data_IF_798441536693
#
_entry.id   IF_798441536693
#
_cell.length_a   1.000
_cell.length_b   1.000
_cell.length_c   1.000
_cell.angle_alpha   90.00
_cell.angle_beta   90.00
_cell.angle_gamma   90.00
#
_symmetry.space_group_name_H-M   'P 1'
#
loop_
_entity.id
_entity.type
_entity.pdbx_description
1 polymer ?
#
# COMPACT_ATOMS: atom_id res chain seq x y z
N UNK A 1 38.91 -3.46 50.42
CA UNK A 1 39.86 -2.27 49.15
C UNK A 1 39.81 -3.35 47.82
N UNK A 2 38.17 -3.27 47.32
CA UNK A 2 37.43 -2.22 46.49
C UNK A 2 38.35 -1.44 45.94
N UNK A 3 38.42 -1.62 44.26
CA UNK A 3 38.92 -1.00 43.40
C UNK A 3 39.09 -2.33 42.00
N UNK A 4 38.93 -2.31 40.80
CA UNK A 4 38.00 -1.24 39.73
C UNK A 4 37.09 -2.28 39.02
N UNK A 5 35.96 -1.74 39.36
CA UNK A 5 34.82 -2.01 38.02
C UNK A 5 34.83 -0.77 37.18
N UNK A 6 35.82 -0.41 36.46
CA UNK A 6 35.30 0.13 35.35
C UNK A 6 34.12 0.10 34.54
N UNK A 7 33.00 0.48 35.13
CA UNK A 7 31.95 0.47 34.25
C UNK A 7 32.21 1.28 33.41
N UNK A 8 31.97 -0.07 31.75
CA UNK A 8 31.87 0.89 30.39
C UNK A 8 30.89 1.47 30.63
N UNK A 9 31.33 3.13 30.47
CA UNK A 9 30.34 3.96 30.23
C UNK A 9 30.62 4.45 28.67
N UNK A 10 29.96 4.31 27.60
CA UNK A 10 30.08 4.66 26.10
C UNK A 10 30.20 6.08 26.94
N UNK A 11 31.04 7.09 26.62
CA UNK A 11 31.06 8.77 26.54
C UNK A 11 30.24 8.81 25.03
N UNK A 12 29.03 9.41 25.92
CA UNK A 12 27.86 10.15 24.35
C UNK A 12 28.29 11.48 24.33
N UNK A 13 28.91 11.60 23.15
CA UNK A 13 28.84 13.33 22.63
C UNK A 13 27.57 13.58 22.48
N UNK A 14 27.27 14.71 23.60
CA UNK A 14 26.28 15.32 23.82
C UNK A 14 25.99 16.27 22.30
N UNK A 15 27.00 16.72 22.04
CA UNK A 15 26.69 17.22 20.63
C UNK A 15 26.37 16.71 19.32
N UNK A 16 26.81 15.12 18.90
CA UNK A 16 25.65 14.30 18.29
C UNK A 16 24.38 13.69 18.80
N UNK A 17 24.41 13.42 20.29
CA UNK A 17 22.89 13.38 20.59
C UNK A 17 22.07 15.05 20.46
N UNK A 18 22.71 16.05 20.31
CA UNK A 18 21.60 17.49 20.56
C UNK A 18 21.37 17.14 18.73
N UNK A 19 22.14 17.11 18.26
CA UNK A 19 21.94 17.16 17.00
C UNK A 19 20.97 15.78 16.51
N UNK A 20 20.60 14.70 16.67
CA UNK A 20 19.85 13.79 16.73
C UNK A 20 18.60 13.73 17.05
N UNK A 21 18.66 14.47 18.21
CA UNK A 21 17.28 15.06 19.10
C UNK A 21 16.56 16.20 17.87
N UNK A 22 17.79 17.00 17.75
CA UNK A 22 16.78 18.42 16.44
C UNK A 22 16.56 17.27 15.37
N UNK A 23 17.16 16.80 14.85
CA UNK A 23 17.24 16.25 13.64
C UNK A 23 15.68 15.09 13.53
N UNK A 24 15.41 14.25 15.02
CA UNK A 24 14.14 14.04 14.88
C UNK A 24 13.05 14.41 14.79
N UNK A 25 13.14 15.76 16.08
CA UNK A 25 12.03 16.76 15.78
C UNK A 25 11.87 17.30 14.78
N UNK A 26 12.88 18.04 13.86
CA UNK A 26 12.60 18.62 12.48
C UNK A 26 12.02 17.44 11.61
N UNK A 27 11.82 15.88 11.65
CA UNK A 27 11.46 15.02 10.91
C UNK A 27 10.06 15.17 11.33
N UNK A 28 9.61 14.59 12.71
CA UNK A 28 8.51 14.74 13.07
C UNK A 28 7.15 15.78 12.98
N UNK A 29 7.69 17.25 13.31
CA UNK A 29 7.17 18.25 12.50
C UNK A 29 6.99 18.27 11.09
N UNK A 30 8.41 18.33 10.73
CA UNK A 30 7.60 17.90 9.15
C UNK A 30 6.61 16.97 8.38
N UNK A 31 6.68 15.71 9.28
CA UNK A 31 4.94 15.07 9.10
C UNK A 31 3.59 15.38 9.44
N UNK A 32 4.09 15.61 10.56
CA UNK A 32 2.60 16.50 11.07
C UNK A 32 2.12 17.73 10.37
N UNK A 33 3.36 18.34 9.32
CA UNK A 33 2.97 19.27 8.40
C UNK A 33 2.38 18.51 6.96
N UNK A 34 2.78 17.33 6.86
CA UNK A 34 2.52 17.12 5.31
C UNK A 34 0.70 15.61 5.69
N UNK A 35 0.87 15.62 7.33
CA UNK A 35 0.05 14.67 7.55
C UNK A 35 -1.80 15.94 7.50
N UNK A 36 -1.55 17.19 8.26
CA UNK A 36 -2.22 18.46 8.16
C UNK A 36 -2.30 18.48 6.69
N UNK A 37 -1.77 18.44 5.96
CA UNK A 37 -1.66 19.39 4.56
C UNK A 37 -2.67 17.93 3.82
N UNK A 38 -2.41 17.03 3.85
CA UNK A 38 -2.91 15.89 3.87
C UNK A 38 -4.45 15.80 3.58
N UNK A 39 -4.93 15.77 5.03
CA UNK A 39 -6.32 15.94 5.54
C UNK A 39 -7.02 17.38 5.01
N UNK A 40 -6.28 18.41 4.98
CA UNK A 40 -7.05 19.78 4.52
C UNK A 40 -7.18 19.58 3.59
N UNK A 41 -6.37 18.62 2.12
CA UNK A 41 -6.88 18.18 0.63
C UNK A 41 -8.10 17.67 0.87
N UNK A 42 -8.20 16.13 1.58
CA UNK A 42 -9.03 15.21 1.46
C UNK A 42 -10.42 15.69 2.03
N UNK A 43 -10.05 17.20 2.97
CA UNK A 43 -11.95 18.00 3.02
C UNK A 43 -11.92 18.70 2.03
N UNK A 44 -11.57 19.00 1.51
CA UNK A 44 -11.67 19.93 -0.30
C UNK A 44 -12.40 19.02 -1.23
N UNK A 45 -11.51 17.45 -1.40
CA UNK A 45 -12.01 16.48 -2.48
C UNK A 45 -13.40 15.89 -1.69
N UNK A 46 -13.79 15.82 -0.51
CA UNK A 46 -14.95 15.49 0.00
C UNK A 46 -16.01 16.30 -0.52
N UNK A 47 -15.87 17.62 0.31
CA UNK A 47 -16.36 18.98 -0.01
C UNK A 47 -17.23 19.11 -1.37
N UNK A 48 -16.06 18.97 -2.08
CA UNK A 48 -16.36 18.77 -4.49
C UNK A 48 -17.12 17.33 -4.41
N UNK A 49 -16.72 16.10 -3.87
CA UNK A 49 -17.79 15.39 -4.30
C UNK A 49 -19.07 15.42 -3.61
N UNK A 50 -19.57 15.54 -2.33
CA UNK A 50 -20.90 16.45 -1.82
C UNK A 50 -21.40 17.52 -2.93
N UNK A 51 -20.97 18.21 -3.86
CA UNK A 51 -21.41 18.88 -4.44
C UNK A 51 -21.95 18.52 -5.42
N UNK A 52 -20.86 17.79 -6.45
CA UNK A 52 -20.79 16.74 -7.60
C UNK A 52 -22.29 15.98 -7.62
N UNK A 53 -22.74 15.47 -6.51
CA UNK A 53 -23.39 14.54 -5.93
C UNK A 53 -24.90 15.02 -5.99
N UNK A 54 -24.69 16.58 -5.26
CA UNK A 54 -26.09 17.32 -5.42
C UNK A 54 -26.33 17.64 -6.58
N UNK A 55 -25.00 18.23 -7.61
CA UNK A 55 -25.86 18.47 -8.85
C UNK A 55 -26.12 17.40 -9.38
N UNK A 56 -25.47 16.21 -9.15
CA UNK A 56 -26.56 15.17 -10.26
C UNK A 56 -28.08 14.25 -9.22
N UNK A 57 -28.69 15.12 -8.09
CA UNK A 57 -30.20 14.93 -7.71
C UNK A 57 -30.62 16.36 -8.32
N UNK A 58 -29.95 17.21 -8.32
CA UNK A 58 -31.13 18.58 -9.10
C UNK A 58 -30.97 18.52 -10.29
N UNK A 59 -30.76 17.68 -11.27
CA UNK A 59 -31.06 17.29 -12.31
C UNK A 59 -32.43 16.42 -12.45
N UNK A 60 -32.63 15.81 -11.29
CA UNK A 60 -33.79 14.83 -11.25
C UNK A 60 -34.08 13.52 -12.38
N UNK A 61 -32.57 12.68 -11.97
CA UNK A 61 -32.36 11.64 -12.35
C UNK A 61 -34.02 10.46 -11.56
N UNK A 62 -34.16 9.45 -13.22
CA UNK A 62 -35.16 8.58 -12.69
C UNK A 62 -34.37 7.31 -11.69
N UNK A 63 -35.07 6.67 -11.33
CA UNK A 63 -34.40 5.32 -10.53
C UNK A 63 -33.52 4.27 -11.19
N UNK A 64 -33.74 4.31 -12.70
CA UNK A 64 -33.01 3.75 -13.35
C UNK A 64 -31.30 4.56 -13.56
N UNK A 65 -31.75 5.87 -14.35
CA UNK A 65 -30.64 6.51 -14.59
C UNK A 65 -29.86 6.26 -13.00
N UNK A 66 -30.33 6.75 -11.69
CA UNK A 66 -29.88 6.38 -10.46
C UNK A 66 -28.91 5.25 -10.27
N UNK A 67 -29.36 4.25 -10.28
CA UNK A 67 -28.91 2.81 -10.21
C UNK A 67 -27.80 2.57 -11.15
N UNK A 68 -27.94 3.04 -12.51
CA UNK A 68 -27.00 3.05 -13.40
C UNK A 68 -25.70 4.24 -12.84
N UNK A 69 -25.78 5.05 -12.46
CA UNK A 69 -24.62 6.32 -11.99
C UNK A 69 -24.25 5.31 -10.95
N UNK A 70 -25.13 5.19 -9.95
CA UNK A 70 -24.52 4.19 -8.40
C UNK A 70 -23.20 2.95 -8.72
N UNK A 71 -23.63 2.08 -9.95
CA UNK A 71 -23.22 1.07 -10.27
C UNK A 71 -21.51 1.55 -11.09
N UNK A 72 -21.89 2.75 -11.97
CA UNK A 72 -20.60 3.02 -12.09
C UNK A 72 -19.58 3.55 -11.15
N UNK A 73 -19.99 4.59 -10.50
CA UNK A 73 -18.90 5.01 -9.21
C UNK A 73 -18.62 4.05 -8.28
N UNK A 74 -19.27 3.02 -8.01
CA UNK A 74 -19.08 1.91 -7.34
C UNK A 74 -17.72 1.31 -7.90
N UNK A 75 -18.42 0.58 -9.37
CA UNK A 75 -17.44 -0.11 -10.05
C UNK A 75 -15.91 0.87 -10.22
N UNK A 76 -15.95 2.27 -10.34
CA UNK A 76 -14.83 3.12 -10.51
C UNK A 76 -14.19 2.65 -9.14
N UNK A 77 -14.70 3.22 -8.09
CA UNK A 77 -14.08 2.97 -6.40
C UNK A 77 -13.32 1.73 -6.23
N UNK A 78 -13.69 0.54 -6.98
CA UNK A 78 -13.35 -0.77 -6.80
C UNK A 78 -12.28 -0.87 -7.81
N UNK A 79 -12.08 -0.27 -8.83
CA UNK A 79 -11.46 -0.40 -10.23
C UNK A 79 -9.94 0.61 -9.39
N UNK A 80 -10.32 1.84 -9.06
CA UNK A 80 -8.58 2.91 -8.49
C UNK A 80 -8.50 1.98 -7.35
N UNK A 81 -9.43 1.57 -6.16
CA UNK A 81 -8.59 0.92 -5.14
C UNK A 81 -7.80 -0.05 -5.61
N UNK A 82 -8.40 -1.12 -6.49
CA UNK A 82 -7.43 -2.39 -7.22
C UNK A 82 -6.04 -1.84 -7.86
N UNK A 83 -6.35 -0.87 -8.48
CA UNK A 83 -5.05 -0.26 -8.88
C UNK A 83 -4.08 0.25 -7.90
N UNK A 84 -4.51 0.98 -6.71
CA UNK A 84 -3.77 1.27 -5.83
C UNK A 84 -3.24 0.22 -5.00
N UNK A 85 -3.59 -0.94 -4.79
CA UNK A 85 -3.18 -2.20 -4.44
C UNK A 85 -2.12 -2.68 -5.42
N UNK A 86 -2.33 -2.47 -6.41
CA UNK A 86 -1.07 -3.15 -7.55
C UNK A 86 -0.17 -2.19 -7.07
N UNK A 87 0.13 -0.96 -7.52
CA UNK A 87 0.90 0.05 -7.64
C UNK A 87 1.92 -0.23 -5.98
N UNK A 88 1.05 -0.32 -4.93
CA UNK A 88 1.83 -0.50 -3.67
C UNK A 88 2.73 -2.06 -3.80
N UNK A 89 1.68 -3.35 -4.39
CA UNK A 89 2.18 -4.21 -4.38
C UNK A 89 3.35 -4.39 -5.84
N UNK A 90 3.46 -3.80 -6.59
CA UNK A 90 4.48 -3.40 -7.39
C UNK A 90 6.26 -2.69 -6.78
N UNK A 91 5.70 -1.78 -6.04
CA UNK A 91 6.78 -0.89 -4.96
C UNK A 91 7.34 -1.76 -3.84
N UNK A 92 6.57 -2.64 -3.24
CA UNK A 92 7.10 -3.93 -2.45
C UNK A 92 8.08 -4.53 -3.95
N UNK A 93 7.59 -5.27 -4.37
CA UNK A 93 8.41 -6.16 -4.89
C UNK A 93 9.51 -5.39 -5.03
N UNK A 94 9.72 -4.34 -6.23
CA UNK A 94 10.70 -3.40 -6.57
C UNK A 94 11.74 -3.39 -4.97
N UNK A 95 11.09 -3.12 -4.11
CA UNK A 95 11.85 -3.42 -2.74
C UNK A 95 12.40 -4.30 -1.83
N UNK A 96 11.96 -5.42 -2.71
CA UNK A 96 12.20 -7.21 -1.97
C UNK A 96 11.36 -7.00 -1.16
N UNK A 97 10.43 -6.50 -0.58
CA UNK A 97 9.42 -5.96 0.68
C UNK A 97 8.13 -7.24 0.23
N UNK A 98 7.94 -7.89 1.56
CA UNK A 98 6.73 -8.91 1.34
C UNK A 98 5.64 -8.53 2.14
N UNK A 99 3.77 -8.18 1.80
CA UNK A 99 3.15 -7.68 2.24
C UNK A 99 2.98 -8.69 3.85
N UNK A 100 3.06 -8.12 4.84
CA UNK A 100 3.37 -8.27 6.34
C UNK A 100 2.41 -10.00 6.39
N UNK A 101 1.54 -10.42 5.58
CA UNK A 101 0.94 -11.22 6.21
C UNK A 101 1.41 -12.72 5.82
N UNK A 102 1.74 -12.59 4.64
CA UNK A 102 2.97 -13.63 3.62
C UNK A 102 4.11 -13.82 4.31
N UNK A 103 4.76 -12.30 4.79
CA UNK A 103 5.84 -12.58 5.84
C UNK A 103 5.63 -13.46 7.15
N UNK A 104 4.98 -13.01 7.56
CA UNK A 104 4.43 -13.90 8.62
C UNK A 104 4.07 -14.96 8.77
N UNK A 105 3.59 -15.94 7.55
CA UNK A 105 3.16 -16.94 7.19
C UNK A 105 4.28 -18.14 6.74
N UNK A 106 5.37 -17.50 6.08
CA UNK A 106 6.50 -17.82 5.55
C UNK A 106 7.39 -17.90 6.63
N UNK A 107 7.69 -16.77 7.91
CA UNK A 107 8.33 -16.86 9.16
C UNK A 107 7.74 -17.75 10.03
N UNK A 108 6.78 -18.09 9.91
CA UNK A 108 5.98 -19.08 11.19
C UNK A 108 6.55 -20.68 10.88
N UNK A 109 7.05 -20.42 9.35
CA UNK A 109 7.37 -22.18 8.61
C UNK A 109 8.63 -22.35 8.88
N UNK A 110 9.32 -21.34 8.98
CA UNK A 110 11.06 -21.07 9.20
C UNK A 110 10.81 -21.70 10.67
N UNK A 111 10.24 -21.02 11.48
CA UNK A 111 10.19 -21.34 12.72
C UNK A 111 10.17 -22.86 13.25
N UNK A 112 9.57 -24.08 12.72
CA UNK A 112 8.98 -25.16 12.10
C UNK A 112 10.56 -25.88 11.84
N UNK A 113 11.17 -25.44 10.89
CA UNK A 113 12.53 -25.80 9.96
C UNK A 113 14.01 -25.66 10.81
N UNK A 114 14.32 -24.53 11.56
CA UNK A 114 15.09 -23.47 11.78
C UNK A 114 15.95 -24.77 13.23
N UNK A 115 14.89 -25.06 14.30
CA UNK A 115 15.55 -26.91 14.77
C UNK A 115 16.33 -27.98 14.37
N UNK A 116 15.30 -27.99 12.75
CA UNK A 116 16.50 -29.28 12.17
C UNK A 116 17.15 -29.14 11.48
N UNK A 117 17.53 -27.81 11.03
CA UNK A 117 18.99 -27.46 10.16
C UNK A 117 19.85 -27.29 11.65
N UNK A 118 19.39 -27.02 12.82
CA UNK A 118 20.63 -26.86 13.47
C UNK A 118 20.84 -27.68 14.60
N UNK A 119 20.23 -28.88 14.03
CA UNK A 119 20.72 -30.48 14.35
C UNK A 119 22.26 -30.85 14.47
N UNK A 120 22.92 -31.16 15.40
CA UNK A 120 24.42 -31.62 15.42
C UNK A 120 24.93 -32.85 14.93
N UNK A 121 23.45 -34.00 14.24
CA UNK A 121 23.45 -34.77 13.37
C UNK A 121 24.07 -34.89 12.10
N UNK A 122 23.69 -33.77 11.67
CA UNK A 122 24.50 -33.22 10.20
C UNK A 122 26.21 -32.52 10.57
N UNK A 123 26.92 -33.09 9.54
CA UNK A 123 28.27 -31.88 9.26
C UNK A 123 27.87 -30.66 9.26
N UNK A 124 28.62 -30.00 9.69
CA UNK A 124 29.27 -28.03 9.61
C UNK A 124 28.61 -27.78 7.78
N UNK A 125 29.72 -28.79 6.71
CA UNK A 125 29.59 -28.50 5.39
C UNK A 125 28.24 -28.38 4.93
N UNK A 126 27.44 -29.86 4.98
CA UNK A 126 26.08 -29.90 4.95
C UNK A 126 25.20 -29.64 5.15
N UNK A 127 24.93 -28.91 6.48
CA UNK A 127 24.15 -27.87 7.52
C UNK A 127 24.00 -26.31 6.96
N UNK A 128 25.41 -25.95 6.16
CA UNK A 128 25.57 -24.81 5.29
C UNK A 128 24.90 -24.85 4.01
N UNK A 129 25.25 -26.02 3.51
CA UNK A 129 24.46 -25.95 2.26
C UNK A 129 23.11 -26.18 1.84
N UNK A 130 22.55 -27.02 2.97
CA UNK A 130 21.12 -27.46 3.29
C UNK A 130 20.74 -26.07 3.69
N UNK A 131 20.65 -25.30 4.70
CA UNK A 131 20.53 -23.95 5.35
C UNK A 131 20.06 -23.16 4.01
N UNK A 132 21.49 -22.91 2.93
CA UNK A 132 21.49 -21.97 1.41
C UNK A 132 20.43 -22.15 0.77
N UNK A 133 20.32 -23.64 0.57
CA UNK A 133 19.00 -24.43 -0.21
C UNK A 133 17.37 -23.75 -0.11
N UNK A 134 17.77 -24.25 1.30
CA UNK A 134 16.46 -23.82 2.10
C UNK A 134 15.99 -21.86 1.57
N UNK A 135 17.11 -21.22 2.21
CA UNK A 135 16.95 -20.10 2.15
C UNK A 135 16.33 -19.34 0.89
N UNK A 136 17.00 -19.90 -0.19
CA UNK A 136 16.65 -19.79 -1.75
C UNK A 136 15.74 -20.20 -2.04
N UNK A 137 15.02 -21.38 -1.89
CA UNK A 137 14.12 -21.76 -1.82
C UNK A 137 12.62 -20.88 -1.35
N UNK A 138 12.61 -20.56 -0.47
CA UNK A 138 12.18 -19.60 0.72
C UNK A 138 12.08 -18.49 -0.05
N UNK A 139 12.98 -17.83 -0.60
CA UNK A 139 13.03 -16.51 -1.30
C UNK A 139 12.40 -16.64 -2.72
N UNK A 140 12.78 -17.65 -2.90
CA UNK A 140 12.10 -17.84 -4.49
C UNK A 140 10.47 -17.64 -4.41
N UNK A 141 10.14 -18.82 -3.44
CA UNK A 141 8.47 -18.65 -2.71
C UNK A 141 8.00 -17.73 -2.89
N UNK A 142 8.63 -16.60 -1.49
CA UNK A 142 8.13 -15.01 -1.46
C UNK A 142 8.24 -14.52 -2.59
N UNK A 143 8.82 -14.53 -3.74
CA UNK A 143 9.27 -13.77 -5.33
C UNK A 143 7.67 -14.44 -5.96
N UNK A 144 7.50 -15.76 -6.22
CA UNK A 144 6.46 -16.03 -6.84
C UNK A 144 5.16 -15.76 -6.63
N UNK A 145 5.09 -15.76 -5.01
CA UNK A 145 3.64 -15.71 -4.77
C UNK A 145 3.28 -14.07 -4.54
N UNK A 146 4.13 -12.99 -4.66
CA UNK A 146 4.37 -11.69 -5.07
C UNK A 146 3.66 -11.54 -6.90
N UNK A 147 4.34 -12.55 -7.29
CA UNK A 147 3.80 -12.33 -8.77
C UNK A 147 2.40 -13.03 -9.13
N UNK A 148 2.68 -13.94 -8.70
CA UNK A 148 0.98 -14.69 -8.73
C UNK A 148 -0.31 -13.49 -8.29
N UNK A 149 0.20 -12.58 -6.75
CA UNK A 149 -1.10 -12.05 -6.51
C UNK A 149 -0.67 -10.46 -7.40
N UNK A 150 -0.02 -10.61 -7.94
CA UNK A 150 0.28 -9.28 -8.78
C UNK A 150 -0.80 -9.56 -10.51
N UNK A 151 -0.78 -10.92 -10.66
CA UNK A 151 -1.53 -11.21 -11.85
C UNK A 151 -2.89 -11.29 -11.20
N UNK A 152 -3.46 -11.82 -10.45
CA UNK A 152 -4.60 -11.83 -10.11
C UNK A 152 -5.11 -10.67 -9.49
N UNK A 153 -4.27 -9.33 -9.06
CA UNK A 153 -5.12 -8.19 -9.24
C UNK A 153 -5.42 -7.72 -10.17
N UNK A 154 -4.31 -8.03 -11.82
CA UNK A 154 -4.18 -7.34 -12.87
C UNK A 154 -5.45 -7.78 -13.47
N UNK A 155 -6.06 -9.35 -13.26
CA UNK A 155 -6.90 -9.48 -13.52
C UNK A 155 -8.43 -9.31 -13.59
N UNK A 156 -8.49 -9.02 -11.95
CA UNK A 156 -9.97 -8.28 -11.27
C UNK A 156 -9.88 -7.07 -12.09
N UNK A 157 -8.60 -6.03 -12.29
CA UNK A 157 -8.88 -4.87 -12.93
C UNK A 157 -8.94 -4.91 -14.42
N UNK A 158 -9.32 -5.68 -14.56
CA UNK A 158 -9.58 -6.09 -16.55
C UNK A 158 -10.74 -6.32 -16.49
N UNK A 159 -11.45 -7.44 -15.36
CA UNK A 159 -13.03 -7.71 -14.99
C UNK A 159 -13.85 -6.21 -14.70
N UNK A 160 -13.66 -5.52 -13.83
CA UNK A 160 -14.18 -4.36 -13.36
C UNK A 160 -14.42 -3.36 -14.50
N UNK A 161 -13.20 -3.13 -15.29
CA UNK A 161 -12.94 -2.16 -16.38
C UNK A 161 -13.89 -2.70 -17.71
N UNK A 162 -13.98 -3.73 -17.83
CA UNK A 162 -14.93 -4.62 -18.95
C UNK A 162 -16.53 -4.14 -18.34
N UNK A 163 -16.51 -4.96 -17.11
CA UNK A 163 -17.74 -4.27 -16.45
C UNK A 163 -17.92 -3.22 -16.81
N UNK A 164 -17.25 -1.61 -16.24
CA UNK A 164 -17.32 -0.15 -16.69
C UNK A 164 -17.54 0.22 -17.91
N UNK A 165 -17.19 -0.71 -18.84
CA UNK A 165 -17.43 0.04 -20.05
C UNK A 165 -18.61 -0.52 -20.51
N UNK A 166 -19.04 -1.43 -20.27
CA UNK A 166 -20.40 -2.09 -20.69
C UNK A 166 -21.65 -0.98 -19.73
N UNK A 167 -21.20 -0.43 -18.66
CA UNK A 167 -22.30 0.39 -18.21
C UNK A 167 -22.07 1.35 -18.53
N UNK A 168 -20.36 2.04 -18.77
CA UNK A 168 -20.90 3.58 -19.40
C UNK A 168 -22.10 3.28 -20.86
N UNK A 169 -21.48 2.16 -21.81
CA UNK A 169 -22.49 2.22 -23.18
C UNK A 169 -23.62 1.88 -22.39
N UNK A 170 -24.71 1.54 -21.49
CA UNK A 170 -25.64 1.56 -21.26
C UNK A 170 -25.84 3.09 -20.54
N UNK A 171 -24.93 3.80 -19.71
CA UNK A 171 -25.51 5.21 -19.61
C UNK A 171 -25.38 6.05 -20.76
N UNK A 172 -25.30 5.93 -22.21
CA UNK A 172 -24.69 6.85 -23.70
C UNK A 172 -26.43 6.87 -23.70
N UNK A 173 -27.22 4.82 -24.28
CA UNK A 173 -28.43 4.93 -24.19
C UNK A 173 -29.97 5.17 -22.85
N UNK A 174 -29.48 5.34 -21.91
CA UNK A 174 -30.70 5.38 -20.81
C UNK A 174 -30.27 7.09 -19.84
N UNK A 175 -29.10 7.51 -20.16
CA UNK A 175 -29.01 8.98 -19.71
C UNK A 175 -29.52 10.18 -20.97
N UNK A 176 -29.68 11.35 -20.17
CA UNK A 176 -29.40 12.67 -20.93
C UNK A 176 -28.05 13.08 -21.15
N UNK A 177 -27.65 13.88 -22.08
CA UNK A 177 -26.51 14.51 -22.00
C UNK A 177 -25.49 15.48 -20.58
N UNK A 178 -26.71 15.90 -19.95
CA UNK A 178 -26.18 16.72 -18.83
C UNK A 178 -25.81 15.72 -17.47
N UNK A 179 -26.59 14.55 -17.33
CA UNK A 179 -26.11 13.84 -16.43
C UNK A 179 -25.19 12.45 -16.61
N UNK A 180 -24.75 12.59 -18.06
CA UNK A 180 -23.37 11.84 -18.52
C UNK A 180 -22.60 12.83 -17.90
N UNK A 181 -22.68 13.97 -17.98
CA UNK A 181 -21.73 14.61 -18.24
C UNK A 181 -21.43 14.88 -16.53
N UNK A 182 -22.19 14.87 -15.61
CA UNK A 182 -22.28 15.05 -14.62
C UNK A 182 -21.32 13.56 -13.39
N UNK A 183 -21.72 12.37 -14.12
CA UNK A 183 -21.11 10.92 -13.83
C UNK A 183 -19.72 11.26 -14.16
N UNK A 184 -19.40 11.96 -15.39
CA UNK A 184 -17.81 11.64 -15.97
C UNK A 184 -17.05 12.89 -15.21
N UNK A 185 -17.52 13.89 -14.71
CA UNK A 185 -17.34 14.95 -14.20
C UNK A 185 -16.91 14.45 -12.17
N UNK A 186 -17.85 13.47 -11.88
CA UNK A 186 -17.06 13.01 -10.67
C UNK A 186 -16.40 11.87 -10.75
N UNK A 187 -16.37 10.72 -11.60
CA UNK A 187 -15.41 9.93 -12.42
C UNK A 187 -14.05 10.65 -12.45
N UNK A 188 -14.16 12.05 -12.98
CA UNK A 188 -12.64 12.88 -12.77
C UNK A 188 -12.51 12.73 -11.20
N UNK A 189 -13.03 13.55 -10.65
CA UNK A 189 -12.65 13.84 -9.18
C UNK A 189 -12.22 12.80 -8.51
N UNK A 190 -13.12 11.82 -8.63
CA UNK A 190 -12.41 10.40 -7.71
C UNK A 190 -11.49 9.89 -8.45
N UNK A 191 -10.78 10.19 -9.71
CA UNK A 191 -9.80 9.67 -10.26
C UNK A 191 -8.29 10.66 -9.51
N UNK A 192 -8.82 12.14 -9.09
CA UNK A 192 -7.94 12.72 -8.55
C UNK A 192 -7.32 13.18 -7.22
N UNK A 193 -8.60 12.46 -6.36
CA UNK A 193 -8.54 12.06 -5.42
C UNK A 193 -7.70 10.77 -4.60
N UNK A 194 -8.57 9.88 -6.14
CA UNK A 194 -7.09 8.58 -5.70
C UNK A 194 -5.81 8.77 -5.88
N UNK A 195 -5.09 9.39 -6.82
CA UNK A 195 -3.76 9.91 -7.12
C UNK A 195 -3.26 10.43 -6.24
N UNK A 196 -3.91 11.35 -5.96
CA UNK A 196 -3.72 12.27 -4.17
C UNK A 196 -3.37 11.28 -3.32
N UNK A 197 -4.08 10.67 -2.88
CA UNK A 197 -4.54 9.38 -1.87
C UNK A 197 -2.94 8.36 -1.76
N UNK A 198 -3.21 7.67 -3.11
CA UNK A 198 -2.05 7.04 -3.86
C UNK A 198 -0.59 7.58 -3.06
N UNK A 199 -0.31 8.75 -3.93
CA UNK A 199 0.99 9.50 -3.75
C UNK A 199 0.79 9.95 -2.43
N UNK A 200 0.08 10.27 -1.59
CA UNK A 200 0.45 10.24 -0.11
C UNK A 200 1.16 8.91 0.83
N UNK A 201 0.15 8.10 0.26
CA UNK A 201 0.50 6.46 0.84
C UNK A 201 1.73 5.97 0.36
N UNK A 202 2.58 6.38 -0.94
CA UNK A 202 3.47 5.70 -1.14
C UNK A 202 4.21 6.39 -0.23
N UNK A 203 4.32 7.80 -0.67
CA UNK A 203 5.58 8.66 0.55
C UNK A 203 5.20 8.52 1.67
N UNK A 204 4.51 8.21 2.50
CA UNK A 204 4.50 7.80 4.07
C UNK A 204 4.54 6.28 4.48
N UNK A 205 3.87 5.48 3.16
CA UNK A 205 4.03 4.10 3.66
C UNK A 205 5.46 3.43 3.96
N UNK A 206 6.69 3.51 3.43
CA UNK A 206 7.84 3.23 3.01
C UNK A 206 8.97 3.91 4.20
N UNK A 207 8.49 4.88 4.56
CA UNK A 207 9.19 5.82 5.62
C UNK A 207 9.67 4.84 6.74
N UNK A 208 8.78 3.67 6.91
CA UNK A 208 8.11 2.64 8.38
C UNK A 208 8.39 1.47 8.32
N UNK A 209 8.57 1.25 7.04
CA UNK A 209 9.10 -0.36 7.17
C UNK A 209 10.65 -0.95 6.91
N UNK A 210 11.03 -1.75 7.92
CA UNK A 210 12.82 -2.22 7.94
C UNK A 210 12.57 -2.61 6.35
N UNK A 211 13.95 -2.13 5.96
CA UNK A 211 14.40 -2.95 4.87
C UNK A 211 15.05 -4.10 5.39
N UNK A 212 15.26 -5.13 4.60
CA UNK A 212 15.99 -6.32 4.48
C UNK A 212 17.43 -5.89 4.61
N UNK A 213 17.85 -5.29 5.62
CA UNK A 213 19.05 -5.57 4.87
C UNK A 213 19.71 -6.41 4.71
N UNK A 214 20.63 -6.10 3.22
CA UNK A 214 21.47 -7.45 2.75
C UNK A 214 22.79 -6.86 4.05
N UNK A 215 22.68 -7.86 5.05
CA UNK A 215 24.06 -8.25 5.84
C UNK A 215 24.39 -9.83 4.43
#
# INVERSE_FOLDING_TARGET
>A
LQNDLQQWQPSVDLNILSTAIDELVRRAQRRLRQEFDYKTRMLVFNSNDHHLITKFYNLRPDEEQIYIAKKIWQTIADVLKTKGQEEILRKRIYLRRLPNKYDKLIDRSLDYIEPTLMDDVLDKDRRASLSSRYFKTITQYKFDLMTINLDIIQHVIRVHQQLLDDLQSQLFTTCNSSLIQMIKDREEAMKQQHEFYLKYQLDTFFDEAPTTSNE
#
